data_IF_452835783216
#
_entry.id   IF_452835783216
#
_cell.length_a   1.000
_cell.length_b   1.000
_cell.length_c   1.000
_cell.angle_alpha   90.00
_cell.angle_beta   90.00
_cell.angle_gamma   90.00
#
_symmetry.space_group_name_H-M   'P 1'
#
loop_
_entity.id
_entity.type
_entity.pdbx_description
1 polymer ?
#
# COMPACT_ATOMS: atom_id res chain seq x y z
N UNK A 1 2.30 5.58 -10.25
CA UNK A 1 1.95 5.00 -8.46
C UNK A 1 3.20 4.68 -7.71
N UNK A 2 3.33 5.36 -6.66
CA UNK A 2 4.20 4.79 -5.97
C UNK A 2 4.23 4.09 -5.33
N UNK A 3 3.33 2.84 -5.30
CA UNK A 3 3.54 1.42 -4.31
C UNK A 3 3.59 0.83 -5.46
N UNK A 4 3.34 0.58 -6.87
CA UNK A 4 3.30 0.13 -7.51
C UNK A 4 4.89 0.07 -8.32
N UNK A 5 5.16 1.09 -8.29
CA UNK A 5 6.92 1.31 -8.15
C UNK A 5 8.08 0.44 -7.70
N UNK A 6 7.56 0.92 -5.68
CA UNK A 6 8.01 0.15 -5.20
C UNK A 6 7.99 -1.55 -5.01
N UNK A 7 6.83 -2.21 -5.27
CA UNK A 7 6.85 -3.67 -6.12
C UNK A 7 7.53 -3.84 -6.83
N UNK A 8 7.90 -3.28 -8.03
CA UNK A 8 8.07 -2.71 -9.34
C UNK A 8 9.68 -3.19 -9.10
N UNK A 9 10.22 -2.73 -7.99
CA UNK A 9 11.81 -2.62 -7.32
C UNK A 9 12.44 -4.01 -6.90
N UNK A 10 11.36 -4.96 -6.49
CA UNK A 10 11.72 -6.15 -6.62
C UNK A 10 11.33 -7.38 -6.84
N UNK A 11 12.27 -8.31 -6.69
CA UNK A 11 11.74 -9.68 -7.36
C UNK A 11 10.06 -10.12 -7.44
N UNK A 12 9.91 -10.94 -8.54
CA UNK A 12 8.13 -10.97 -7.88
C UNK A 12 8.08 -11.96 -7.16
N UNK A 13 8.97 -12.70 -6.69
CA UNK A 13 8.17 -13.63 -5.47
C UNK A 13 8.45 -12.76 -3.98
N UNK A 14 8.64 -11.34 -4.08
CA UNK A 14 8.70 -10.89 -2.51
C UNK A 14 7.56 -9.63 -2.67
N UNK A 15 7.29 -9.52 -3.82
CA UNK A 15 5.79 -8.54 -3.64
C UNK A 15 4.65 -8.67 -3.35
N UNK A 16 4.49 -10.04 -3.17
CA UNK A 16 3.16 -10.17 -2.10
C UNK A 16 3.75 -9.65 -0.66
N UNK A 17 4.55 -10.50 -0.29
CA UNK A 17 4.89 -10.20 0.70
C UNK A 17 4.86 -8.39 1.25
N UNK A 18 5.40 -8.02 0.55
CA UNK A 18 6.13 -6.29 0.44
C UNK A 18 4.63 -5.70 0.53
N UNK A 19 3.77 -5.99 -0.40
CA UNK A 19 2.40 -5.41 -0.66
C UNK A 19 1.68 -5.59 0.77
N UNK A 20 1.41 -6.79 1.50
CA UNK A 20 1.06 -7.01 2.88
C UNK A 20 1.87 -6.11 4.04
N UNK A 21 2.93 -6.22 3.63
CA UNK A 21 3.79 -5.03 4.93
C UNK A 21 3.59 -3.80 4.84
N UNK A 22 3.20 -3.29 3.37
CA UNK A 22 2.73 -1.83 3.02
C UNK A 22 1.71 -1.58 3.69
N UNK A 23 0.66 -2.24 3.30
CA UNK A 23 -0.68 -1.92 4.07
C UNK A 23 -0.97 -1.96 5.36
N UNK A 24 -0.15 -2.77 6.00
CA UNK A 24 0.03 -3.06 7.65
C UNK A 24 0.95 -1.83 8.11
N UNK A 25 1.89 -1.44 7.14
CA UNK A 25 2.63 -0.33 7.80
C UNK A 25 1.15 1.15 7.94
N UNK A 26 0.63 1.08 6.46
CA UNK A 26 0.11 2.69 5.99
C UNK A 26 -0.76 2.32 7.38
N UNK A 27 -1.77 1.22 7.85
CA UNK A 27 -2.97 0.46 8.77
C UNK A 27 -2.04 1.54 10.29
N UNK A 28 -1.29 1.13 10.69
CA UNK A 28 -0.10 1.53 11.97
C UNK A 28 0.05 2.91 11.82
N UNK A 29 0.24 3.87 10.71
CA UNK A 29 0.65 4.84 10.64
C UNK A 29 -0.91 5.95 10.79
N UNK A 30 -1.84 5.70 10.52
CA UNK A 30 -2.89 6.18 10.61
C UNK A 30 -3.69 5.49 11.84
N UNK A 31 -3.54 4.72 12.61
CA UNK A 31 -3.66 4.49 14.15
C UNK A 31 -2.91 6.17 14.75
N UNK A 32 -1.77 5.46 14.27
CA UNK A 32 -1.26 6.59 15.24
C UNK A 32 -1.14 7.75 14.76
N UNK A 33 -1.48 8.38 14.21
CA UNK A 33 -2.07 9.85 13.63
C UNK A 33 -3.15 10.19 14.03
N UNK A 34 -4.47 9.40 14.24
CA UNK A 34 -5.43 9.25 14.95
C UNK A 34 -5.23 9.04 16.62
N UNK A 35 -4.25 8.85 17.18
CA UNK A 35 -4.18 8.76 18.56
C UNK A 35 -3.60 9.81 19.38
N UNK A 36 -2.38 10.50 18.30
CA UNK A 36 -1.29 11.76 18.56
C UNK A 36 -1.49 12.98 18.17
N UNK A 37 -2.29 13.27 17.16
CA UNK A 37 -3.03 13.92 15.88
C UNK A 37 -1.64 14.67 15.07
N UNK A 38 -1.16 13.90 14.82
CA UNK A 38 0.36 14.05 13.65
C UNK A 38 0.92 12.91 13.02
N UNK A 39 1.77 12.77 12.18
CA UNK A 39 1.90 11.89 10.76
C UNK A 39 2.66 10.57 11.78
N UNK A 40 2.89 9.75 11.19
CA UNK A 40 3.99 8.77 12.26
C UNK A 40 5.37 9.27 11.26
N UNK A 41 6.48 9.27 11.89
CA UNK A 41 8.08 9.84 11.49
C UNK A 41 8.45 9.43 10.29
N UNK A 42 8.04 7.62 10.37
CA UNK A 42 8.60 6.76 9.36
C UNK A 42 7.71 6.70 8.19
N UNK A 43 6.31 6.46 8.56
CA UNK A 43 5.11 5.92 7.67
C UNK A 43 4.01 6.79 7.20
N UNK A 44 4.24 7.91 7.57
CA UNK A 44 3.49 9.18 6.88
C UNK A 44 2.05 9.79 7.67
N UNK A 45 1.19 9.77 6.42
CA UNK A 45 0.05 10.14 7.35
C UNK A 45 -1.28 8.79 7.18
N UNK A 46 -0.53 7.55 6.96
CA UNK A 46 -1.30 6.60 7.05
C UNK A 46 -2.10 5.87 5.57
N UNK A 47 -1.73 7.10 4.68
CA UNK A 47 -1.97 6.33 3.09
C UNK A 47 -0.99 5.32 2.66
N UNK A 48 -1.20 4.31 1.85
CA UNK A 48 -0.23 3.78 1.42
C UNK A 48 0.63 4.30 0.25
N UNK A 49 0.46 5.23 -0.14
CA UNK A 49 1.20 6.41 -0.83
C UNK A 49 2.55 6.78 -0.20
N UNK A 50 2.17 7.52 0.89
CA UNK A 50 2.93 7.62 1.56
C UNK A 50 4.12 6.38 2.52
N UNK A 51 3.39 5.59 2.39
CA UNK A 51 4.74 4.18 2.99
C UNK A 51 5.37 4.05 1.74
N UNK A 52 4.86 3.84 0.89
CA UNK A 52 5.58 3.22 -0.74
C UNK A 52 6.42 4.53 -0.61
N UNK A 53 6.39 6.19 -0.83
CA UNK A 53 7.50 7.03 -0.65
C UNK A 53 8.69 6.73 0.27
N UNK A 54 8.60 6.46 1.17
CA UNK A 54 9.65 5.36 2.28
C UNK A 54 10.36 4.42 1.96
N UNK A 55 9.95 4.16 0.55
CA UNK A 55 10.82 2.66 0.02
C UNK A 55 11.09 2.61 -0.96
N UNK A 56 12.23 2.09 -1.38
CA UNK A 56 13.41 2.32 -3.08
C UNK A 56 11.75 1.87 -4.05
N UNK A 57 12.21 2.77 -5.04
CA UNK A 57 11.22 2.45 -6.26
C UNK A 57 12.05 2.02 -7.36
N UNK A 58 11.35 2.06 -8.12
CA UNK A 58 11.59 2.39 -9.61
C UNK A 58 11.27 3.62 -10.15
N UNK A 59 11.69 4.16 -11.40
CA UNK A 59 11.02 5.24 -12.04
C UNK A 59 9.72 4.65 -12.47
N UNK A 60 9.13 5.49 -12.61
CA UNK A 60 7.25 5.02 -13.46
C UNK A 60 7.44 4.88 -14.77
N UNK A 61 7.49 3.26 -15.09
CA UNK A 61 7.34 3.19 -16.59
C UNK A 61 6.12 3.48 -17.12
N UNK A 62 6.00 3.84 -18.77
CA UNK A 62 4.70 3.91 -19.08
C UNK A 62 3.16 2.76 -19.19
N UNK A 63 2.02 2.86 -18.87
CA UNK A 63 1.44 1.95 -18.89
C UNK A 63 1.08 0.52 -19.81
N UNK A 64 2.03 0.65 -20.78
CA UNK A 64 2.28 -0.92 -21.97
C UNK A 64 3.42 -1.29 -21.08
N UNK A 65 3.83 -1.09 -20.14
CA UNK A 65 4.79 -2.20 -19.27
C UNK A 65 4.58 -3.29 -18.26
N UNK A 66 4.69 -4.30 -19.09
CA UNK A 66 3.39 -5.59 -18.54
C UNK A 66 4.15 -5.64 -17.16
N UNK A 67 4.80 -5.75 -16.58
CA UNK A 67 5.37 -5.92 -15.21
C UNK A 67 5.26 -5.06 -14.60
N UNK A 68 5.17 -3.54 -14.87
CA UNK A 68 4.50 -2.59 -14.14
C UNK A 68 3.17 -2.58 -13.44
N UNK A 69 2.43 -3.10 -15.03
CA UNK A 69 0.98 -3.15 -14.60
C UNK A 69 0.67 -4.28 -13.92
N UNK A 70 1.44 -5.09 -13.90
CA UNK A 70 1.47 -6.43 -13.02
C UNK A 70 1.43 -6.08 -11.48
N UNK A 71 2.02 -5.15 -11.44
CA UNK A 71 2.15 -4.41 -9.57
C UNK A 71 1.20 -3.78 -9.58
N UNK A 72 0.87 -3.08 -10.51
CA UNK A 72 -0.02 -1.87 -9.97
C UNK A 72 -1.70 -3.20 -9.67
N UNK A 73 -2.09 -4.17 -10.76
CA UNK A 73 -3.08 -5.16 -10.30
C UNK A 73 -2.85 -5.43 -8.96
N UNK A 74 -1.60 -5.92 -8.62
CA UNK A 74 -0.89 -6.21 -7.26
C UNK A 74 -1.70 -5.57 -5.82
N UNK A 75 -1.19 -4.24 -6.42
CA UNK A 75 -1.98 -2.99 -5.29
C UNK A 75 -3.59 -3.09 -5.46
N UNK A 76 -4.00 -2.57 -6.36
CA UNK A 76 -5.39 -2.81 -6.48
C UNK A 76 -6.13 -3.63 -6.30
N UNK A 77 -5.48 -5.07 -6.12
CA UNK A 77 -6.15 -6.08 -5.45
C UNK A 77 -6.30 -6.31 -4.41
N UNK A 78 -5.04 -5.79 -3.76
CA UNK A 78 -4.75 -5.65 -2.48
C UNK A 78 -5.65 -4.84 -1.43
N UNK A 79 -6.01 -3.85 -2.24
CA UNK A 79 -6.58 -2.77 -1.91
C UNK A 79 -8.09 -3.14 -1.82
N UNK A 80 -8.59 -3.53 -2.96
CA UNK A 80 -9.97 -4.40 -2.63
C UNK A 80 -10.50 -5.23 -2.18
N UNK A 81 -9.34 -6.13 -1.29
CA UNK A 81 -9.25 -7.34 -0.46
C UNK A 81 -9.83 -6.26 1.19
N UNK A 82 -8.68 -5.26 1.41
CA UNK A 82 -8.86 -4.18 2.56
C UNK A 82 -9.85 -3.70 2.40
N UNK A 83 -10.72 -3.09 1.53
CA UNK A 83 -11.48 -2.24 1.47
C UNK A 83 -13.02 -3.54 1.97
N UNK A 84 -12.88 -4.29 0.87
CA UNK A 84 -14.25 -5.43 1.59
C UNK A 84 -14.42 -5.81 2.72
N UNK A 85 -13.55 -6.12 3.20
CA UNK A 85 -13.39 -6.57 4.73
C UNK A 85 -13.59 -5.31 5.61
N UNK A 86 -13.27 -4.02 5.37
CA UNK A 86 -13.74 -2.93 6.44
C UNK A 86 -14.82 -2.76 6.14
N UNK A 87 -15.91 -2.68 4.81
CA UNK A 87 -17.06 -2.46 4.54
C UNK A 87 -17.54 -3.90 5.35
N UNK A 88 -17.27 -5.54 5.16
CA UNK A 88 -18.03 -6.74 6.07
C UNK A 88 -17.95 -6.09 7.68
N UNK A 89 -17.21 -5.85 7.91
CA UNK A 89 -17.05 -5.08 9.54
C UNK A 89 -17.77 -4.51 10.10
N UNK A 90 -18.40 -2.89 9.48
CA UNK A 90 -18.99 -1.98 9.58
C UNK A 90 -20.66 -2.81 9.11
N UNK A 91 -20.73 -3.55 8.31
CA UNK A 91 -22.09 -4.43 8.24
C UNK A 91 -22.84 -5.18 9.45
N UNK A 92 -21.37 -5.86 9.59
CA UNK A 92 -21.69 -6.35 10.88
C UNK A 92 -21.86 -5.77 12.04
N UNK A 93 -21.75 -4.79 12.29
CA UNK A 93 -22.14 -3.63 13.61
C UNK A 93 -23.40 -3.24 13.24
N UNK A 94 -23.72 -2.86 12.69
CA UNK A 94 -24.87 -2.69 12.07
C UNK A 94 -25.93 -3.53 12.10
#
# INVERSE_FOLDING_TARGET
MAAGCALLALPVRKRPGAMLEMLNRAEAADRYRLALGHAHPDWGNGSLGSVAMSLPRSAEPFLNDPDYVDCMLTVFAALKTRNDRRVALTRLRN
#
